data_IF_248271842499
#
_entry.id   IF_248271842499
#
_cell.length_a   1.000
_cell.length_b   1.000
_cell.length_c   1.000
_cell.angle_alpha   90.00
_cell.angle_beta   90.00
_cell.angle_gamma   90.00
#
_symmetry.space_group_name_H-M   'P 1'
#
loop_
_entity.id
_entity.type
_entity.pdbx_description
1 polymer ?
#
# COMPACT_ATOMS: atom_id res chain seq x y z
N UNK A 1 -27.84 -5.82 -20.78
CA UNK A 1 -27.48 -5.40 -19.31
C UNK A 1 -26.59 -6.17 -18.86
N UNK A 2 -25.31 -6.13 -18.37
CA UNK A 2 -24.10 -6.45 -17.96
C UNK A 2 -24.82 -6.90 -16.74
N UNK A 3 -24.12 -8.38 -16.84
CA UNK A 3 -24.55 -9.11 -15.25
C UNK A 3 -23.89 -8.32 -14.26
N UNK A 4 -24.35 -8.42 -13.25
CA UNK A 4 -24.05 -8.07 -11.89
C UNK A 4 -22.31 -8.45 -11.41
N UNK A 5 -21.50 -7.41 -10.81
CA UNK A 5 -20.22 -8.06 -10.89
C UNK A 5 -20.36 -9.47 -9.27
N UNK A 6 -20.02 -10.53 -9.85
CA UNK A 6 -19.89 -11.44 -8.90
C UNK A 6 -18.33 -11.51 -7.91
N UNK A 7 -17.28 -11.05 -8.72
CA UNK A 7 -16.04 -11.65 -8.11
C UNK A 7 -15.38 -9.95 -8.03
N UNK A 8 -14.50 -10.01 -6.40
CA UNK A 8 -14.06 -9.12 -6.15
C UNK A 8 -12.08 -9.11 -6.16
N UNK A 9 -11.58 -8.28 -6.68
CA UNK A 9 -9.81 -8.47 -6.96
C UNK A 9 -9.17 -7.97 -6.03
N UNK A 10 -8.23 -8.32 -5.28
CA UNK A 10 -7.43 -8.19 -4.07
C UNK A 10 -6.11 -7.92 -4.33
N UNK A 11 -5.02 -6.83 -5.09
CA UNK A 11 -3.97 -6.93 -4.97
C UNK A 11 -2.97 -6.51 -4.04
N UNK A 12 -2.18 -7.75 -3.15
CA UNK A 12 -1.85 -8.01 -2.26
C UNK A 12 -0.15 -7.81 -2.31
N UNK A 13 0.09 -6.74 -2.15
CA UNK A 13 1.41 -6.25 -2.80
C UNK A 13 2.43 -5.63 -0.96
N UNK A 14 3.19 -5.53 -0.90
CA UNK A 14 4.04 -4.92 0.05
C UNK A 14 5.50 -5.56 0.34
N UNK A 15 6.04 -4.50 1.01
CA UNK A 15 7.55 -4.91 1.46
C UNK A 15 8.06 -6.29 2.24
N UNK A 16 6.83 -6.50 3.47
CA UNK A 16 7.21 -7.83 3.44
C UNK A 16 5.47 -8.34 4.01
N UNK A 17 5.20 -9.50 3.83
CA UNK A 17 3.78 -9.75 3.87
C UNK A 17 3.98 -11.05 4.92
N UNK A 18 2.62 -11.25 5.85
CA UNK A 18 2.75 -12.44 7.01
C UNK A 18 1.17 -13.18 6.81
N UNK A 19 1.12 -14.42 5.81
CA UNK A 19 -0.02 -15.31 6.20
C UNK A 19 0.17 -17.11 7.24
N UNK A 20 -0.04 -16.57 8.51
CA UNK A 20 -0.05 -17.64 9.34
C UNK A 20 -1.23 -18.71 8.98
N UNK A 21 -0.17 -19.79 9.08
CA UNK A 21 -0.83 -21.21 9.18
C UNK A 21 -1.13 -22.08 10.41
N UNK A 22 -1.72 -23.05 10.17
CA UNK A 22 -2.11 -23.71 11.52
C UNK A 22 -0.42 -24.33 12.54
N UNK A 23 0.55 -24.01 11.87
CA UNK A 23 1.94 -24.08 12.59
C UNK A 23 2.59 -23.04 13.04
N UNK A 24 1.57 -21.92 13.15
CA UNK A 24 2.33 -20.87 13.69
C UNK A 24 1.91 -20.29 15.06
N UNK A 25 1.58 -21.48 15.72
CA UNK A 25 1.46 -21.30 17.41
C UNK A 25 2.54 -21.20 18.44
N UNK A 26 2.69 -20.06 19.49
CA UNK A 26 3.72 -20.14 20.44
C UNK A 26 4.89 -18.98 20.13
N UNK A 27 5.65 -19.73 20.15
CA UNK A 27 6.79 -18.70 19.97
C UNK A 27 7.98 -18.76 18.38
N UNK A 28 7.47 -19.79 17.92
CA UNK A 28 7.71 -19.97 16.27
C UNK A 28 6.32 -19.35 15.24
N UNK A 29 6.33 -18.47 14.92
CA UNK A 29 5.30 -18.09 14.00
C UNK A 29 5.56 -18.00 12.64
N UNK A 30 5.16 -19.14 11.30
CA UNK A 30 5.60 -19.42 10.53
C UNK A 30 4.96 -18.39 9.47
N UNK A 31 4.85 -18.87 8.02
CA UNK A 31 4.04 -18.03 7.08
C UNK A 31 3.51 -19.18 6.13
N UNK A 32 2.71 -19.04 5.35
CA UNK A 32 2.52 -20.01 3.89
C UNK A 32 2.81 -18.72 3.00
N UNK A 33 3.04 -19.25 1.64
CA UNK A 33 3.70 -19.41 0.49
C UNK A 33 2.51 -18.15 0.00
N UNK A 34 1.69 -18.39 0.80
CA UNK A 34 0.17 -17.67 -0.58
C UNK A 34 -0.63 -17.02 0.88
N UNK A 35 -1.13 -16.13 0.52
CA UNK A 35 -2.60 -15.23 1.47
C UNK A 35 -3.33 -16.23 1.99
N UNK A 36 -3.85 -16.74 3.06
CA UNK A 36 -5.13 -17.46 3.65
C UNK A 36 -5.68 -16.97 3.49
N UNK A 37 -7.04 -17.73 3.41
CA UNK A 37 -8.67 -16.98 3.63
C UNK A 37 -8.86 -16.71 4.64
N UNK A 38 -8.63 -16.90 5.99
CA UNK A 38 -8.78 -16.05 6.71
C UNK A 38 -7.86 -15.00 7.02
N UNK A 39 -6.96 -14.71 6.92
CA UNK A 39 -5.84 -13.63 6.81
C UNK A 39 -6.54 -12.40 5.34
N UNK A 40 -7.22 -13.15 4.47
CA UNK A 40 -7.74 -11.73 3.47
C UNK A 40 -9.35 -11.40 4.07
N UNK A 41 -9.99 -13.01 5.13
CA UNK A 41 -11.34 -11.85 5.50
C UNK A 41 -11.13 -11.18 6.56
N UNK A 42 -10.08 -11.69 7.62
CA UNK A 42 -9.67 -10.99 8.58
C UNK A 42 -9.44 -9.37 7.96
N UNK A 43 -8.97 -9.22 6.95
CA UNK A 43 -8.78 -7.67 5.79
C UNK A 43 -10.10 -7.21 5.59
N UNK A 44 -10.72 -7.79 5.44
CA UNK A 44 -11.91 -7.55 4.71
C UNK A 44 -12.96 -7.24 5.97
N UNK A 45 -12.85 -8.08 6.87
CA UNK A 45 -13.50 -7.42 8.37
C UNK A 45 -13.26 -6.08 9.08
N UNK A 46 -11.72 -5.92 8.65
CA UNK A 46 -10.87 -4.67 8.87
C UNK A 46 -11.42 -3.36 8.47
N UNK A 47 -12.03 -3.03 6.73
CA UNK A 47 -11.89 -2.86 6.24
C UNK A 47 -13.56 -2.55 6.37
N UNK A 48 -14.67 -2.65 6.79
CA UNK A 48 -15.63 -3.05 6.98
C UNK A 48 -16.00 -2.33 8.90
N UNK A 49 -14.80 -2.22 9.55
CA UNK A 49 -15.03 -1.88 10.53
C UNK A 49 -15.86 -3.22 11.98
N UNK A 50 -15.16 -4.37 11.61
CA UNK A 50 -16.28 -5.23 12.11
C UNK A 50 -15.42 -6.03 13.19
N UNK A 51 -15.82 -6.06 14.70
CA UNK A 51 -15.60 -6.62 15.53
C UNK A 51 -15.30 -7.95 15.86
N UNK A 52 -14.22 -8.39 16.45
CA UNK A 52 -13.54 -9.79 16.60
C UNK A 52 -15.17 -10.61 16.89
N UNK A 53 -15.31 -10.23 18.18
CA UNK A 53 -16.88 -10.93 18.45
C UNK A 53 -18.09 -11.30 17.61
N UNK A 54 -18.35 -9.84 17.24
CA UNK A 54 -18.98 -10.00 16.11
C UNK A 54 -19.37 -10.82 14.82
N UNK A 55 -18.04 -10.91 14.33
CA UNK A 55 -17.58 -11.25 12.99
C UNK A 55 -17.86 -12.34 12.82
N UNK A 56 -17.69 -13.48 13.92
CA UNK A 56 -18.25 -15.04 14.59
C UNK A 56 -19.38 -14.98 14.02
N UNK A 57 -20.46 -14.26 14.78
CA UNK A 57 -21.43 -14.75 14.43
C UNK A 57 -22.45 -14.24 13.29
N UNK A 58 -22.30 -12.94 12.62
CA UNK A 58 -22.66 -12.04 11.54
C UNK A 58 -22.03 -11.94 9.90
N UNK A 59 -20.64 -12.35 10.05
CA UNK A 59 -20.42 -11.88 9.13
C UNK A 59 -19.35 -13.42 8.58
N UNK A 60 -18.39 -14.05 9.31
CA UNK A 60 -17.86 -14.80 8.94
C UNK A 60 -18.44 -16.48 8.34
N UNK A 61 -19.77 -16.71 8.39
CA UNK A 61 -20.47 -17.43 7.48
C UNK A 61 -21.03 -17.04 6.39
N UNK A 62 -20.88 -15.67 6.33
CA UNK A 62 -21.18 -15.16 5.13
C UNK A 62 -20.22 -15.27 3.89
N UNK A 63 -18.87 -14.58 4.79
CA UNK A 63 -17.63 -14.39 3.64
C UNK A 63 -17.18 -15.43 3.78
N UNK A 64 -17.04 -16.87 4.41
CA UNK A 64 -16.65 -18.47 4.44
C UNK A 64 -17.10 -18.88 2.95
N UNK A 65 -18.73 -18.14 2.26
CA UNK A 65 -18.96 -18.98 1.06
C UNK A 65 -18.87 -18.48 0.47
N UNK A 66 -17.97 -17.30 -0.21
CA UNK A 66 -16.71 -16.55 -1.02
C UNK A 66 -15.66 -17.56 -1.48
N UNK A 67 -15.66 -17.88 -2.85
CA UNK A 67 -14.84 -18.58 -3.31
C UNK A 67 -13.70 -18.02 -3.29
N UNK A 68 -12.40 -18.42 -3.21
CA UNK A 68 -10.79 -17.53 -3.32
C UNK A 68 -9.72 -18.41 -3.76
N UNK A 69 -9.43 -17.48 -5.43
CA UNK A 69 -8.36 -18.25 -6.06
C UNK A 69 -7.60 -17.04 -5.61
N UNK A 70 -6.15 -17.47 -5.75
CA UNK A 70 -5.05 -16.63 -5.53
C UNK A 70 -4.03 -16.80 -6.75
N UNK A 71 -3.41 -16.33 -7.29
CA UNK A 71 -2.73 -15.69 -8.51
C UNK A 71 -0.99 -15.38 -7.96
N UNK A 72 -0.35 -16.17 -7.91
CA UNK A 72 1.22 -15.58 -7.13
C UNK A 72 1.99 -15.03 -8.21
N UNK A 73 1.74 -13.60 -8.49
CA UNK A 73 2.65 -13.22 -9.55
C UNK A 73 3.67 -13.15 -9.26
N UNK A 74 3.92 -13.07 -7.70
CA UNK A 74 6.00 -12.96 -7.02
C UNK A 74 5.53 -13.78 -5.68
N UNK A 75 6.14 -14.96 -5.54
CA UNK A 75 6.35 -15.94 -4.28
C UNK A 75 7.07 -15.13 -3.05
N UNK A 76 8.00 -14.38 -3.60
CA UNK A 76 9.00 -13.58 -3.07
C UNK A 76 9.44 -14.05 -1.97
N UNK A 77 10.70 -13.88 -0.86
CA UNK A 77 11.68 -14.76 -0.61
C UNK A 77 11.10 -14.87 1.21
N UNK A 78 11.49 -15.91 1.79
CA UNK A 78 10.96 -15.89 3.07
C UNK A 78 12.63 -15.63 3.98
N UNK A 79 11.68 -15.16 4.77
CA UNK A 79 12.70 -14.56 5.91
C UNK A 79 12.63 -14.57 7.96
N UNK A 80 13.22 -14.55 8.01
CA UNK A 80 13.26 -14.81 9.73
C UNK A 80 13.07 -13.17 10.44
N UNK A 81 12.47 -12.86 11.52
CA UNK A 81 12.86 -11.66 12.43
C UNK A 81 12.79 -12.40 13.30
N UNK A 82 13.73 -12.18 14.61
CA UNK A 82 14.30 -12.61 15.51
C UNK A 82 13.24 -11.18 16.92
N UNK A 83 12.45 -11.72 17.37
CA UNK A 83 11.47 -11.08 18.11
C UNK A 83 11.26 -11.28 19.23
N UNK A 84 11.92 -10.15 20.14
CA UNK A 84 11.53 -10.23 21.95
C UNK A 84 10.76 -8.66 22.01
N UNK A 85 10.12 -9.25 23.18
CA UNK A 85 9.06 -8.59 23.98
C UNK A 85 9.46 -8.63 25.49
N UNK A 86 9.21 -7.42 25.83
CA UNK A 86 8.84 -7.21 27.17
C UNK A 86 10.35 -7.01 28.22
N UNK A 87 11.46 -6.92 27.37
CA UNK A 87 13.03 -6.90 27.77
C UNK A 87 13.05 -5.63 29.15
N UNK A 88 13.12 -6.00 30.41
CA UNK A 88 13.09 -5.80 31.67
C UNK A 88 11.14 -5.72 32.36
N UNK A 89 10.57 -6.03 31.47
CA UNK A 89 9.05 -6.28 31.75
C UNK A 89 8.87 -7.53 32.68
N UNK A 90 8.29 -7.30 34.22
CA UNK A 90 7.81 -8.89 35.08
C UNK A 90 6.73 -9.32 34.71
N UNK A 91 7.25 -10.28 34.01
CA UNK A 91 6.17 -11.05 33.53
C UNK A 91 5.71 -12.43 34.24
N UNK A 92 4.62 -12.74 34.08
CA UNK A 92 4.05 -14.20 34.68
C UNK A 92 4.50 -15.27 34.00
N UNK A 93 4.92 -15.96 34.75
CA UNK A 93 5.56 -17.36 34.65
C UNK A 93 4.52 -18.59 34.56
N UNK A 94 4.36 -19.26 33.31
CA UNK A 94 3.25 -20.39 33.92
C UNK A 94 4.30 -21.59 34.73
N UNK A 95 3.41 -21.92 36.01
CA UNK A 95 4.33 -22.52 36.67
C UNK A 95 4.07 -24.49 36.37
N UNK A 96 4.41 -24.09 35.30
CA UNK A 96 5.13 -26.06 34.94
C UNK A 96 6.21 -26.30 35.24
N UNK A 97 6.54 -26.05 36.51
CA UNK A 97 7.97 -26.74 37.08
C UNK A 97 7.45 -28.51 36.57
N UNK A 98 8.46 -28.97 35.48
CA UNK A 98 8.40 -30.97 34.97
C UNK A 98 8.87 -31.25 36.34
N UNK A 99 8.20 -32.27 36.88
CA UNK A 99 8.89 -32.60 37.97
C UNK A 99 10.09 -33.10 37.93
N UNK A 100 11.61 -32.72 38.65
CA UNK A 100 12.35 -33.26 38.53
C UNK A 100 12.94 -35.02 39.01
N UNK A 101 11.44 -35.45 38.79
CA UNK A 101 11.64 -36.99 38.93
C UNK A 101 9.74 -37.40 38.73
N UNK A 102 10.19 -38.44 37.57
CA UNK A 102 8.81 -39.15 36.90
C UNK A 102 8.49 -39.88 38.53
N UNK A 103 7.10 -38.98 39.24
CA UNK A 103 6.47 -40.12 40.57
C UNK A 103 5.30 -40.61 39.64
N UNK A 104 5.30 -42.42 39.50
CA UNK A 104 4.30 -42.97 38.98
C UNK A 104 2.91 -43.02 39.71
N UNK A 105 2.38 -41.97 39.81
CA UNK A 105 1.45 -41.47 40.61
C UNK A 105 0.56 -40.23 40.25
N UNK A 106 -0.70 -40.53 39.37
CA UNK A 106 -1.73 -39.46 38.58
C UNK A 106 -2.00 -39.20 40.01
N UNK A 107 -1.63 -37.99 40.84
CA UNK A 107 -2.17 -37.29 41.71
C UNK A 107 -3.06 -35.66 41.62
N UNK A 108 -4.32 -35.84 41.02
CA UNK A 108 -4.92 -34.58 41.63
C UNK A 108 -4.38 -32.76 41.16
N UNK A 109 -4.07 -32.71 40.17
CA UNK A 109 -4.05 -31.29 39.58
C UNK A 109 -4.99 -30.26 39.74
N UNK A 110 -5.35 -30.17 40.94
CA UNK A 110 -6.43 -29.18 41.34
C UNK A 110 -6.35 -28.96 43.52
N UNK A 111 -5.65 -27.77 43.31
CA UNK A 111 -6.05 -26.95 44.62
C UNK A 111 -4.93 -25.41 44.39
N UNK A 112 -5.93 -24.86 44.55
CA UNK A 112 -5.20 -23.70 44.93
C UNK A 112 -4.16 -22.55 44.58
N UNK A 113 -3.98 -21.84 43.70
CA UNK A 113 -3.65 -20.71 43.37
C UNK A 113 -4.26 -19.38 43.53
N UNK A 114 -4.15 -19.36 44.86
CA UNK A 114 -4.73 -17.49 45.27
C UNK A 114 -3.30 -16.69 43.78
N UNK A 115 -4.22 -15.57 43.58
CA UNK A 115 -3.49 -14.94 42.76
C UNK A 115 -2.18 -13.96 43.29
N UNK A 116 -2.08 -13.98 44.36
CA UNK A 116 -1.00 -13.14 45.36
C UNK A 116 -0.15 -13.17 45.36
N UNK A 117 0.68 -14.72 44.73
CA UNK A 117 1.83 -15.35 44.60
C UNK A 117 2.72 -15.93 43.12
N UNK A 118 2.11 -14.94 42.11
CA UNK A 118 2.45 -15.47 41.21
C UNK A 118 4.04 -14.74 41.24
N UNK A 119 4.82 -15.73 41.28
CA UNK A 119 6.25 -14.70 40.59
C UNK A 119 6.53 -14.73 39.83
N UNK A 120 6.36 -12.79 39.48
CA UNK A 120 7.49 -12.69 38.51
C UNK A 120 9.17 -12.42 38.41
N UNK A 121 9.61 -12.60 37.34
CA UNK A 121 11.02 -12.16 37.07
C UNK A 121 11.32 -11.55 35.76
N UNK A 122 12.25 -10.40 35.84
CA UNK A 122 12.28 -9.32 34.44
C UNK A 122 12.95 -10.64 33.78
N UNK A 123 12.02 -11.15 32.39
CA UNK A 123 12.26 -12.38 31.47
C UNK A 123 11.46 -11.29 30.09
N UNK A 124 12.71 -12.12 29.20
CA UNK A 124 12.67 -11.46 27.44
C UNK A 124 11.78 -12.44 27.05
N UNK A 125 10.64 -12.46 26.33
CA UNK A 125 9.82 -13.40 25.93
C UNK A 125 10.48 -13.43 24.34
N UNK A 126 10.93 -14.39 23.37
CA UNK A 126 11.64 -14.60 22.32
C UNK A 126 10.45 -15.29 21.51
N UNK A 127 10.03 -14.25 20.59
CA UNK A 127 9.42 -14.92 19.19
C UNK A 127 10.03 -15.27 17.92
N UNK A 128 10.04 -16.08 17.30
CA UNK A 128 10.74 -15.74 16.04
C UNK A 128 9.73 -16.09 14.84
N UNK A 129 9.69 -15.06 14.05
CA UNK A 129 8.45 -14.76 13.38
C UNK A 129 8.50 -14.56 11.97
N UNK A 130 8.39 -15.59 10.99
CA UNK A 130 8.57 -16.01 9.33
C UNK A 130 7.79 -14.57 8.49
N UNK A 131 8.34 -13.98 7.37
CA UNK A 131 7.47 -12.83 7.27
C UNK A 131 7.98 -13.31 5.27
N UNK A 132 7.37 -12.99 4.67
CA UNK A 132 7.44 -13.07 2.96
C UNK A 132 8.03 -11.43 2.65
N UNK A 133 9.10 -11.63 2.42
CA UNK A 133 9.92 -10.21 1.47
C UNK A 133 9.65 -10.42 0.00
N UNK A 134 9.03 -9.05 -0.26
CA UNK A 134 9.07 -8.69 -1.99
C UNK A 134 7.99 -9.16 -2.88
N UNK A 135 7.05 -9.98 -1.72
CA UNK A 135 5.57 -11.09 -2.65
C UNK A 135 4.85 -9.82 -3.21
N UNK A 136 4.13 -10.60 -4.21
CA UNK A 136 3.00 -10.05 -4.69
C UNK A 136 1.83 -10.97 -5.14
N UNK A 137 0.42 -10.77 -4.81
CA UNK A 137 -0.62 -11.92 -5.04
C UNK A 137 -1.54 -11.07 -5.58
N UNK A 138 -2.35 -11.34 -6.38
CA UNK A 138 -3.44 -11.18 -7.02
C UNK A 138 -4.97 -12.48 -6.13
N UNK A 139 -5.83 -11.68 -5.09
CA UNK A 139 -6.40 -12.85 -4.98
C UNK A 139 -7.98 -12.71 -5.42
N UNK A 140 -8.58 -13.50 -5.79
CA UNK A 140 -10.20 -13.51 -6.68
C UNK A 140 -10.98 -13.77 -5.70
N UNK A 141 -12.00 -13.25 -4.95
CA UNK A 141 -13.11 -13.10 -4.22
C UNK A 141 -14.47 -13.49 -5.11
N UNK A 142 -15.15 -14.69 -5.21
CA UNK A 142 -16.08 -15.06 -6.25
C UNK A 142 -17.14 -15.39 -5.30
N UNK A 143 -18.55 -14.81 -5.24
CA UNK A 143 -19.84 -15.25 -4.40
C UNK A 143 -20.60 -14.29 -5.11
N UNK A 144 -21.55 -13.69 -4.07
CA UNK A 144 -23.13 -12.96 -4.37
C UNK A 144 -22.87 -11.79 -4.28
N UNK A 145 -23.33 -11.28 -5.22
CA UNK A 145 -23.22 -9.57 -5.83
C UNK A 145 -23.17 -8.46 -5.05
N UNK A 146 -24.28 -8.89 -4.46
CA UNK A 146 -24.07 -6.98 -3.32
C UNK A 146 -23.32 -7.67 -2.11
N UNK A 147 -22.79 -8.71 -2.00
CA UNK A 147 -21.95 -9.07 -0.94
C UNK A 147 -20.47 -8.17 -1.32
N UNK A 148 -20.17 -8.96 -2.45
CA UNK A 148 -19.20 -8.73 -3.33
C UNK A 148 -19.22 -6.71 -3.67
N UNK A 149 -20.10 -6.33 -3.63
CA UNK A 149 -20.33 -4.80 -4.29
C UNK A 149 -20.20 -4.13 -2.62
N UNK A 150 -20.88 -4.54 -1.74
CA UNK A 150 -20.40 -3.96 -0.13
C UNK A 150 -18.79 -3.87 0.44
N UNK A 151 -18.20 -5.35 -0.53
CA UNK A 151 -16.83 -5.52 0.40
C UNK A 151 -15.97 -4.35 -0.57
N UNK A 152 -16.48 -4.48 -1.81
CA UNK A 152 -15.58 -3.09 -2.83
C UNK A 152 -15.67 -1.59 -1.81
N UNK A 153 -16.97 -1.34 -1.59
CA UNK A 153 -17.23 -0.20 -1.15
C UNK A 153 -16.64 -0.04 0.40
N UNK A 154 -16.52 -1.10 1.02
CA UNK A 154 -15.25 -0.80 2.02
C UNK A 154 -14.07 -0.82 1.89
N UNK A 155 -13.86 -1.32 1.23
CA UNK A 155 -11.92 -1.48 0.76
C UNK A 155 -11.68 -0.04 0.16
N UNK A 156 -12.49 0.52 -0.64
CA UNK A 156 -12.39 1.91 -0.87
C UNK A 156 -12.35 3.17 0.37
N UNK A 157 -13.18 2.71 1.74
CA UNK A 157 -12.97 3.68 2.46
C UNK A 157 -13.12 2.88 3.93
N UNK A 158 -11.67 2.23 3.84
CA UNK A 158 -11.57 1.29 5.39
C UNK A 158 -11.63 1.72 6.71
N UNK A 159 -12.64 1.29 7.26
CA UNK A 159 -12.76 1.90 8.87
C UNK A 159 -11.28 2.02 10.06
N UNK A 160 -10.79 0.63 9.79
CA UNK A 160 -9.53 0.35 10.30
C UNK A 160 -8.41 0.50 9.14
N UNK A 161 -7.20 0.31 9.98
CA UNK A 161 -5.90 0.16 9.32
C UNK A 161 -5.83 -1.34 8.13
N UNK A 162 -5.38 -1.43 7.65
CA UNK A 162 -5.44 -2.78 6.46
C UNK A 162 -4.08 -2.89 6.13
N UNK A 163 -3.82 -3.86 6.58
CA UNK A 163 -2.03 -4.77 6.64
C UNK A 163 -2.56 -6.28 6.07
N UNK A 164 -1.24 -6.30 5.52
CA UNK A 164 -0.66 -7.63 4.69
C UNK A 164 -0.64 -8.85 6.11
N UNK A 165 -1.35 -9.39 6.52
CA UNK A 165 -1.43 -10.25 7.74
C UNK A 165 -1.33 -9.80 9.05
N UNK A 166 0.25 -9.39 9.45
CA UNK A 166 0.34 -8.33 10.31
C UNK A 166 0.51 -6.95 10.19
N UNK A 167 -0.19 -6.40 11.03
CA UNK A 167 0.26 -5.14 11.97
C UNK A 167 1.11 -4.05 10.89
N UNK A 168 2.89 -4.75 11.56
CA UNK A 168 4.03 -4.47 10.52
C UNK A 168 3.99 -4.57 9.30
N UNK A 169 2.73 -5.06 8.64
CA UNK A 169 3.06 -4.91 7.26
C UNK A 169 1.69 -4.31 6.31
N UNK A 170 2.69 -2.82 6.03
CA UNK A 170 1.74 -1.86 5.19
C UNK A 170 1.44 -2.20 3.80
N UNK A 171 0.78 -2.50 3.18
CA UNK A 171 0.29 -2.11 1.65
C UNK A 171 1.13 -1.06 0.82
N UNK A 172 1.90 -1.81 -0.02
CA UNK A 172 2.61 -0.72 -1.05
C UNK A 172 1.63 0.05 -1.56
N UNK A 173 0.50 -0.26 -2.69
CA UNK A 173 -0.71 0.15 -3.23
C UNK A 173 -1.85 -0.12 -3.27
N UNK A 174 -3.11 0.61 -3.30
CA UNK A 174 -4.19 0.09 -3.12
C UNK A 174 -4.82 -1.26 -3.07
N UNK A 175 -5.33 -1.76 -1.79
CA UNK A 175 -5.53 -3.41 -2.23
C UNK A 175 -6.74 -3.61 -3.09
N UNK A 176 -7.56 -2.82 -3.49
CA UNK A 176 -8.90 -2.49 -4.13
C UNK A 176 -8.80 -2.10 -5.37
N UNK A 177 -7.48 -1.79 -6.23
CA UNK A 177 -6.69 -1.40 -7.45
C UNK A 177 -7.84 -1.99 -8.49
N UNK A 178 -8.32 -3.26 -8.58
CA UNK A 178 -8.59 -3.51 -9.74
C UNK A 178 -10.52 -3.64 -9.46
N UNK A 179 -11.08 -3.18 -10.26
CA UNK A 179 -12.24 -2.74 -10.24
C UNK A 179 -13.62 -4.55 -10.24
N UNK A 180 -14.27 -4.95 -9.39
CA UNK A 180 -15.00 -5.92 -9.22
C UNK A 180 -15.64 -6.02 -10.49
N UNK A 181 -15.85 -7.45 -10.88
CA UNK A 181 -16.53 -7.58 -12.28
C UNK A 181 -17.52 -9.28 -12.34
N UNK A 182 -17.92 -9.67 -13.23
CA UNK A 182 -18.16 -10.75 -13.50
C UNK A 182 -17.89 -11.91 -14.61
N UNK A 183 -17.70 -13.37 -13.85
CA UNK A 183 -16.36 -14.33 -14.39
C UNK A 183 -17.41 -15.26 -14.14
N UNK A 184 -17.50 -16.54 -14.54
CA UNK A 184 -17.73 -17.67 -14.86
C UNK A 184 -16.99 -17.93 -13.76
N UNK A 185 -16.14 -18.81 -13.89
CA UNK A 185 -15.02 -19.03 -12.88
C UNK A 185 -13.59 -18.66 -11.93
N UNK A 186 -12.87 -18.93 -11.04
CA UNK A 186 -12.01 -18.31 -10.65
C UNK A 186 -10.97 -18.26 -11.30
N UNK A 187 -10.39 -19.08 -12.60
CA UNK A 187 -9.65 -19.37 -13.05
C UNK A 187 -9.61 -17.94 -14.16
N UNK A 188 -10.91 -17.52 -14.83
CA UNK A 188 -11.08 -16.76 -16.19
C UNK A 188 -11.16 -15.53 -15.07
N UNK A 189 -11.56 -15.49 -13.88
CA UNK A 189 -11.67 -13.80 -13.17
C UNK A 189 -9.71 -13.57 -12.93
N UNK A 190 -9.13 -14.38 -12.72
CA UNK A 190 -7.32 -14.70 -11.86
C UNK A 190 -6.80 -14.45 -13.43
N UNK A 191 -7.34 -14.91 -14.55
CA UNK A 191 -6.71 -14.50 -16.35
C UNK A 191 -6.89 -13.45 -16.69
N UNK A 192 -8.33 -12.60 -16.07
CA UNK A 192 -8.48 -11.69 -16.63
C UNK A 192 -7.71 -10.20 -16.45
N UNK A 193 -6.84 -10.00 -14.85
CA UNK A 193 -6.10 -9.26 -14.69
C UNK A 193 -5.29 -9.17 -15.12
N UNK A 194 -3.92 -7.62 -16.10
CA UNK A 194 -3.21 -8.42 -16.28
C UNK A 194 -1.58 -8.32 -15.13
N UNK A 195 -1.13 -8.84 -15.60
CA UNK A 195 0.27 -8.92 -14.92
C UNK A 195 0.95 -7.80 -14.84
N UNK A 196 1.36 -7.31 -14.18
CA UNK A 196 1.71 -5.86 -14.10
C UNK A 196 3.08 -5.60 -13.48
N UNK A 197 4.07 -5.22 -14.58
CA UNK A 197 5.20 -4.99 -14.00
C UNK A 197 6.05 -4.01 -13.06
N UNK A 198 6.34 -3.63 -12.16
CA UNK A 198 6.99 -2.80 -11.32
C UNK A 198 7.83 -1.74 -11.99
N UNK A 199 8.68 -2.55 -12.48
CA UNK A 199 9.57 -1.56 -13.55
C UNK A 199 10.02 -2.28 -14.81
N UNK A 200 10.40 -1.44 -15.76
CA UNK A 200 10.17 -1.43 -17.24
C UNK A 200 11.02 -2.80 -18.12
N UNK A 201 12.23 -2.98 -17.17
CA UNK A 201 12.87 -4.39 -17.97
C UNK A 201 12.92 -5.56 -16.92
N UNK A 202 11.85 -5.89 -15.97
CA UNK A 202 11.86 -6.91 -14.75
C UNK A 202 11.35 -8.16 -16.01
N UNK A 203 12.06 -8.89 -15.37
CA UNK A 203 11.53 -10.50 -15.59
C UNK A 203 10.75 -11.09 -15.23
N UNK A 204 9.80 -11.63 -16.64
CA UNK A 204 8.21 -11.99 -16.09
C UNK A 204 8.60 -13.56 -15.95
N UNK A 205 8.14 -13.83 -15.23
CA UNK A 205 7.69 -15.65 -15.14
C UNK A 205 7.02 -16.21 -16.33
N UNK A 206 7.27 -17.08 -16.69
CA UNK A 206 6.07 -18.19 -17.98
C UNK A 206 5.27 -18.25 -17.18
N UNK A 207 5.37 -18.71 -15.79
CA UNK A 207 3.90 -19.36 -15.79
C UNK A 207 3.48 -19.17 -14.31
N UNK A 208 2.59 -18.68 -14.02
CA UNK A 208 1.93 -18.02 -12.77
C UNK A 208 1.24 -19.02 -11.77
N UNK A 209 1.67 -19.67 -10.77
CA UNK A 209 1.27 -20.90 -10.08
C UNK A 209 -0.23 -19.84 -9.35
N UNK A 210 -1.63 -21.06 -9.12
CA UNK A 210 -2.57 -20.15 -8.72
C UNK A 210 -2.82 -21.50 -7.30
N UNK A 211 -3.71 -21.04 -6.44
CA UNK A 211 -4.06 -21.35 -5.61
C UNK A 211 -5.65 -21.47 -5.28
N UNK A 212 -6.61 -22.37 -5.39
CA UNK A 212 -7.79 -22.07 -5.28
C UNK A 212 -8.95 -22.55 -4.83
N UNK A 213 -10.30 -22.46 -4.35
CA UNK A 213 -11.41 -23.46 -4.17
C UNK A 213 -11.51 -24.21 -4.69
N UNK A 214 -11.63 -25.61 -4.03
CA UNK A 214 -12.44 -26.39 -5.14
C UNK A 214 -13.52 -26.72 -3.98
N UNK A 215 -14.58 -26.48 -4.68
CA UNK A 215 -15.96 -26.85 -4.10
C UNK A 215 -16.99 -28.50 -4.95
N UNK A 216 -17.26 -29.18 -4.08
CA UNK A 216 -18.21 -29.93 -4.68
C UNK A 216 -19.27 -29.75 -5.44
N UNK A 217 -20.24 -30.39 -6.95
CA UNK A 217 -20.61 -29.89 -7.30
C UNK A 217 -20.65 -29.35 -8.20
N UNK A 218 -19.66 -27.94 -8.14
CA UNK A 218 -19.22 -26.87 -9.04
C UNK A 218 -17.72 -27.52 -9.81
N UNK A 219 -16.83 -27.99 -8.96
CA UNK A 219 -15.46 -28.34 -9.87
C UNK A 219 -15.48 -29.84 -9.89
N UNK A 220 -16.77 -30.45 -9.61
CA UNK A 220 -16.85 -31.70 -9.87
C UNK A 220 -17.86 -32.40 -8.75
N UNK A 221 -17.75 -33.46 -8.53
CA UNK A 221 -18.22 -34.68 -7.54
C UNK A 221 -17.57 -34.71 -6.68
N UNK A 222 -16.28 -35.06 -6.80
CA UNK A 222 -14.73 -35.48 -6.32
C UNK A 222 -14.28 -35.06 -6.48
N UNK A 223 -13.15 -34.68 -5.51
CA UNK A 223 -11.97 -33.64 -5.45
C UNK A 223 -10.74 -34.57 -5.98
N UNK A 224 -10.19 -33.73 -6.92
CA UNK A 224 -8.77 -34.92 -7.16
C UNK A 224 -7.96 -34.86 -6.80
N UNK A 225 -7.32 -36.05 -6.97
CA UNK A 225 -6.33 -36.66 -6.63
C UNK A 225 -5.36 -35.61 -5.69
N UNK A 226 -4.68 -34.28 -6.56
CA UNK A 226 -3.82 -33.33 -6.13
C UNK A 226 -4.40 -32.16 -5.05
N UNK A 227 -5.72 -32.33 -4.85
CA UNK A 227 -6.09 -31.39 -3.75
C UNK A 227 -5.78 -31.61 -2.51
N UNK A 228 -5.10 -30.24 -1.46
CA UNK A 228 -4.58 -29.96 -0.15
C UNK A 228 -5.65 -29.77 0.42
N UNK A 229 -5.36 -30.25 1.62
CA UNK A 229 -6.37 -29.59 2.46
C UNK A 229 -5.67 -28.67 3.52
N UNK A 230 -6.48 -27.31 3.25
CA UNK A 230 -5.99 -26.22 4.01
C UNK A 230 -6.66 -26.45 5.11
N UNK A 231 -6.34 -25.78 6.43
CA UNK A 231 -6.77 -25.34 7.37
C UNK A 231 -7.14 -23.96 8.03
N UNK A 232 -7.84 -22.91 7.08
CA UNK A 232 -7.58 -21.69 6.89
C UNK A 232 -8.74 -20.62 6.88
N UNK A 233 -9.82 -21.71 7.05
CA UNK A 233 -11.31 -21.17 6.81
C UNK A 233 -11.88 -20.82 8.15
N UNK A 234 -11.70 -19.67 8.34
CA UNK A 234 -12.18 -18.63 10.02
C UNK A 234 -13.61 -19.15 10.27
N UNK A 235 -13.24 -19.91 11.61
CA UNK A 235 -14.93 -20.01 12.08
C UNK A 235 -15.30 -18.41 13.48
N UNK A 236 -13.93 -18.18 14.02
CA UNK A 236 -14.00 -17.35 14.88
C UNK A 236 -12.56 -16.34 14.67
N UNK A 237 -12.14 -15.42 15.51
CA UNK A 237 -11.18 -14.73 15.02
C UNK A 237 -10.89 -14.43 16.73
N UNK A 238 -11.59 -14.97 18.12
CA UNK A 238 -11.41 -14.89 19.29
C UNK A 238 -12.42 -16.10 20.35
N UNK A 239 -11.69 -17.30 20.44
CA UNK A 239 -10.21 -17.51 20.36
C UNK A 239 -10.20 -17.95 18.73
N UNK A 240 -8.89 -17.66 18.11
CA UNK A 240 -8.54 -18.12 17.17
C UNK A 240 -9.09 -19.92 16.57
N UNK A 241 -10.04 -19.55 15.57
CA UNK A 241 -10.77 -21.35 14.94
C UNK A 241 -10.65 -21.27 13.26
N UNK A 242 -10.56 -21.98 13.19
CA UNK A 242 -10.31 -22.58 11.76
C UNK A 242 -11.08 -24.08 11.51
N UNK A 243 -11.39 -23.85 10.36
CA UNK A 243 -12.18 -25.02 9.10
C UNK A 243 -11.11 -25.72 8.26
N UNK A 244 -11.20 -26.91 7.92
CA UNK A 244 -10.38 -27.28 6.56
C UNK A 244 -11.49 -26.71 5.26
N UNK A 245 -10.49 -26.88 4.45
CA UNK A 245 -11.31 -26.62 3.11
C UNK A 245 -10.18 -27.07 2.01
N UNK A 246 -10.75 -27.78 0.94
CA UNK A 246 -10.08 -28.25 -0.12
C UNK A 246 -9.51 -26.96 -0.89
N UNK A 247 -8.14 -27.00 -1.99
CA UNK A 247 -7.64 -26.31 -2.60
C UNK A 247 -7.01 -26.87 -3.50
N UNK A 248 -6.36 -26.69 -4.79
CA UNK A 248 -6.45 -27.27 -6.01
C UNK A 248 -5.14 -26.48 -6.53
N UNK A 249 -4.47 -26.76 -7.38
CA UNK A 249 -3.50 -25.92 -7.61
C UNK A 249 -3.60 -26.21 -9.58
N UNK A 250 -3.41 -24.81 -9.76
CA UNK A 250 -3.32 -24.59 -11.30
C UNK A 250 -1.95 -23.41 -11.75
N UNK A 251 -2.09 -23.95 -13.52
CA UNK A 251 -0.77 -22.78 -13.71
C UNK A 251 -1.61 -22.30 -14.65
N UNK A 252 -1.34 -20.96 -14.95
CA UNK A 252 -1.54 -19.68 -16.00
C UNK A 252 -0.35 -19.42 -17.04
N UNK A 253 0.04 -19.68 -17.87
CA UNK A 253 0.96 -19.43 -18.97
C UNK A 253 0.92 -17.46 -19.13
N UNK A 254 1.86 -17.05 -19.02
CA UNK A 254 2.05 -15.59 -19.29
C UNK A 254 2.00 -14.91 -20.71
N UNK A 255 1.03 -14.17 -20.89
CA UNK A 255 1.09 -14.06 -22.81
C UNK A 255 0.03 -15.01 -23.40
N UNK A 256 -0.53 -15.86 -22.68
CA UNK A 256 -1.25 -16.57 -23.76
C UNK A 256 -2.84 -17.10 -22.45
N UNK A 257 -2.79 -17.23 -21.33
CA UNK A 257 -3.79 -17.21 -20.47
C UNK A 257 -3.68 -15.88 -19.80
N UNK A 258 -2.29 -14.87 -19.25
CA UNK A 258 -2.44 -13.65 -18.62
C UNK A 258 -1.48 -12.71 -19.23
N UNK A 259 -2.50 -11.66 -19.66
CA UNK A 259 -1.64 -10.90 -20.58
C UNK A 259 -1.00 -9.78 -19.44
N UNK A 260 0.37 -9.18 -20.39
CA UNK A 260 1.10 -8.49 -19.63
C UNK A 260 0.82 -6.72 -19.66
N UNK A 261 0.59 -6.24 -18.45
CA UNK A 261 0.47 -4.52 -18.83
C UNK A 261 1.53 -3.97 -19.69
N UNK A 262 1.21 -3.28 -20.25
CA UNK A 262 2.11 -2.14 -20.48
C UNK A 262 2.60 -1.19 -19.92
N UNK A 263 2.15 -0.57 -19.24
CA UNK A 263 2.18 0.38 -18.02
C UNK A 263 3.07 -0.27 -17.00
N UNK A 264 4.16 0.45 -16.11
CA UNK A 264 4.79 -0.48 -14.99
C UNK A 264 3.93 0.81 -13.87
N UNK A 265 3.62 -0.73 -12.91
CA UNK A 265 2.84 -0.16 -11.99
C UNK A 265 3.60 0.87 -10.68
N UNK A 266 2.94 1.88 -11.12
CA UNK A 266 2.50 2.86 -10.22
C UNK A 266 1.91 4.58 -10.75
N UNK A 267 0.46 4.06 -10.72
CA UNK A 267 0.19 5.22 -10.44
C UNK A 267 0.57 6.05 -9.31
N UNK A 268 1.28 7.64 -9.39
CA UNK A 268 1.74 8.11 -8.79
C UNK A 268 0.64 8.51 -8.20
N UNK A 269 0.35 7.78 -7.01
CA UNK A 269 -0.97 9.04 -6.34
C UNK A 269 -0.67 10.44 -6.33
N UNK A 270 -0.75 11.19 -7.20
CA UNK A 270 -1.04 12.76 -7.12
C UNK A 270 -2.19 13.47 -6.84
N UNK A 271 -2.29 13.51 -5.64
CA UNK A 271 -3.40 14.74 -5.41
C UNK A 271 -3.60 15.48 -6.21
N UNK A 272 -4.72 15.44 -6.45
CA UNK A 272 -5.20 16.76 -7.28
C UNK A 272 -4.91 18.04 -6.79
N UNK A 273 -4.25 18.48 -7.56
CA UNK A 273 -3.57 19.65 -7.03
C UNK A 273 -4.18 20.82 -6.98
N UNK A 274 -4.77 21.65 -6.18
CA UNK A 274 -5.00 22.39 -6.05
C UNK A 274 -5.06 23.83 -7.45
N UNK A 275 -5.24 24.03 -8.28
CA UNK A 275 -4.71 25.30 -9.10
C UNK A 275 -5.12 26.27 -8.68
N UNK A 276 -4.49 27.27 -8.33
CA UNK A 276 -4.33 28.74 -7.88
C UNK A 276 -5.38 29.24 -8.74
N UNK A 277 -6.28 29.65 -8.10
CA UNK A 277 -7.54 30.67 -8.70
C UNK A 277 -6.65 32.17 -8.50
N UNK A 278 -6.29 32.42 -9.57
CA UNK A 278 -5.63 33.56 -9.84
C UNK A 278 -6.74 34.85 -9.74
N UNK A 279 -8.20 34.83 -9.98
CA UNK A 279 -8.75 35.48 -9.79
C UNK A 279 -9.28 35.73 -8.47
N UNK A 280 -8.73 35.62 -7.51
CA UNK A 280 -9.56 35.59 -6.12
C UNK A 280 -8.38 37.23 -5.17
N UNK A 281 -9.56 37.74 -4.70
CA UNK A 281 -9.26 39.28 -4.35
C UNK A 281 -8.09 38.73 -3.22
N UNK A 282 -8.69 37.76 -2.05
CA UNK A 282 -7.59 37.78 -1.08
C UNK A 282 -5.77 36.98 -1.31
N UNK A 283 -5.62 36.34 -2.70
CA UNK A 283 -5.09 35.94 -3.55
C UNK A 283 -3.79 37.02 -4.00
N UNK A 284 -4.53 37.99 -4.54
CA UNK A 284 -3.77 39.29 -4.60
C UNK A 284 -3.40 39.93 -3.50
N UNK A 285 -4.22 39.96 -2.59
CA UNK A 285 -3.54 40.97 -1.11
C UNK A 285 -2.22 40.05 -0.71
N UNK A 286 -2.57 38.92 -0.75
CA UNK A 286 -1.20 38.70 0.32
C UNK A 286 0.26 38.22 -0.55
N UNK A 287 -0.13 38.17 -1.86
CA UNK A 287 1.19 38.32 -2.97
C UNK A 287 2.00 39.90 -2.51
N UNK A 288 0.69 41.01 -2.56
CA UNK A 288 1.27 42.20 -2.35
C UNK A 288 1.99 42.14 -1.16
N UNK A 289 1.41 42.09 -0.31
CA UNK A 289 1.71 41.99 1.40
C UNK A 289 3.33 41.03 1.41
N UNK A 290 3.10 40.07 0.72
CA UNK A 290 4.67 39.38 0.78
C UNK A 290 5.68 40.24 0.20
N UNK A 291 5.92 41.05 -1.09
CA UNK A 291 6.37 42.37 -1.60
C UNK A 291 7.19 43.33 -1.11
N UNK A 292 6.20 43.29 0.16
CA UNK A 292 6.46 44.48 0.68
C UNK A 292 7.09 44.01 1.40
N UNK A 293 6.74 42.72 2.57
CA UNK A 293 8.25 42.40 3.84
C UNK A 293 9.29 41.77 3.61
N UNK A 294 9.22 41.91 2.06
CA UNK A 294 10.85 41.17 1.43
C UNK A 294 10.98 42.69 0.77
N UNK A 295 10.75 43.78 0.92
CA UNK A 295 11.26 45.36 0.50
C UNK A 295 11.08 45.46 -0.68
N UNK A 296 10.39 44.81 -1.74
CA UNK A 296 10.18 44.58 -3.35
C UNK A 296 11.96 43.99 -4.05
N UNK A 297 12.22 43.54 -3.17
CA UNK A 297 13.70 42.97 -3.54
C UNK A 297 13.59 41.07 -3.65
N UNK A 298 14.48 40.59 -4.63
CA UNK A 298 14.42 39.20 -5.04
C UNK A 298 15.40 38.55 -4.18
N UNK A 299 14.40 37.16 -3.45
CA UNK A 299 15.65 36.64 -2.69
C UNK A 299 16.41 35.72 -3.15
N UNK A 300 16.87 35.79 -4.52
CA UNK A 300 17.51 34.96 -5.27
C UNK A 300 18.97 36.32 -5.08
N UNK A 301 18.78 37.01 -6.11
CA UNK A 301 19.35 38.14 -7.09
C UNK A 301 19.52 39.36 -6.19
N UNK A 302 18.69 39.86 -5.44
CA UNK A 302 18.17 41.25 -4.74
C UNK A 302 17.66 42.24 -5.83
N UNK A 303 17.61 42.12 -6.99
CA UNK A 303 16.85 43.02 -7.83
C UNK A 303 15.61 43.38 -7.56
N UNK A 304 15.26 44.11 -8.27
CA UNK A 304 13.35 44.79 -7.77
C UNK A 304 12.54 43.24 -8.52
N UNK A 305 11.88 42.85 -7.07
CA UNK A 305 11.31 41.94 -7.27
C UNK A 305 9.25 42.58 -7.85
N UNK A 306 9.27 41.71 -8.83
CA UNK A 306 7.57 41.80 -9.39
C UNK A 306 6.83 40.64 -9.57
N UNK A 307 7.08 39.76 -8.86
CA UNK A 307 6.58 38.41 -8.69
C UNK A 307 7.07 37.42 -7.28
N UNK A 308 5.74 36.69 -7.05
CA UNK A 308 6.43 35.79 -6.05
C UNK A 308 6.00 34.64 -6.28
N UNK A 309 7.33 33.56 -5.58
CA UNK A 309 7.41 32.02 -5.86
C UNK A 309 6.54 31.39 -4.78
N UNK A 310 5.97 30.63 -5.21
CA UNK A 310 5.01 29.49 -4.10
C UNK A 310 6.48 28.53 -3.49
N UNK A 311 6.83 28.35 -2.45
CA UNK A 311 7.31 27.03 -1.55
C UNK A 311 6.90 25.80 -1.66
N UNK A 312 5.44 25.90 -1.25
CA UNK A 312 4.85 25.03 -1.03
C UNK A 312 3.09 25.27 -1.38
N UNK A 313 2.45 24.34 -2.39
CA UNK A 313 1.57 24.37 -3.21
C UNK A 313 0.32 24.06 -2.54
N UNK A 314 -0.05 23.61 -1.77
CA UNK A 314 -0.62 22.92 -0.74
C UNK A 314 -1.96 23.63 0.15
N UNK A 315 -1.66 25.37 -0.21
CA UNK A 315 -2.56 26.16 0.45
C UNK A 315 -3.19 27.10 -0.77
N UNK A 316 -2.65 26.92 -2.10
CA UNK A 316 -2.49 27.65 -2.91
C UNK A 316 -4.12 27.53 -3.48
N UNK A 317 -4.30 29.62 -4.04
CA UNK A 317 -5.78 29.28 -4.52
C UNK A 317 -6.96 29.74 -3.16
N UNK A 318 -6.06 30.90 -2.15
CA UNK A 318 -7.02 31.82 -1.45
C UNK A 318 -6.76 31.51 -0.08
N UNK A 319 -6.04 30.23 0.35
CA UNK A 319 -5.70 30.10 1.87
C UNK A 319 -4.41 30.43 2.21
N UNK A 320 -3.49 31.12 1.32
CA UNK A 320 -2.28 31.39 1.47
C UNK A 320 -1.92 31.75 2.53
N UNK A 321 -0.65 31.53 3.19
CA UNK A 321 -0.01 32.33 4.27
C UNK A 321 1.16 32.67 4.08
N UNK A 322 1.77 33.96 4.11
CA UNK A 322 3.21 35.13 4.09
C UNK A 322 4.21 33.89 3.94
N UNK A 323 4.40 33.09 4.86
CA UNK A 323 5.28 32.18 4.73
C UNK A 323 5.79 30.84 4.01
N UNK A 324 4.83 30.57 3.05
CA UNK A 324 4.43 29.87 1.66
C UNK A 324 5.11 30.72 0.57
N UNK A 325 5.29 32.13 0.14
CA UNK A 325 5.70 32.84 -0.02
C UNK A 325 6.84 33.16 -0.32
N UNK A 326 7.38 33.63 -1.54
CA UNK A 326 8.96 34.17 -1.29
C UNK A 326 8.90 35.49 -2.71
N UNK A 327 9.26 36.99 -2.48
CA UNK A 327 9.90 37.42 -3.46
C UNK A 327 10.39 37.15 -4.26
N UNK A 328 10.65 37.17 -5.33
CA UNK A 328 11.01 37.38 -6.82
C UNK A 328 11.45 38.31 -7.80
N UNK A 329 12.42 38.54 -8.53
CA UNK A 329 12.45 39.07 -9.91
C UNK A 329 11.80 38.11 -11.19
N UNK A 330 11.47 38.78 -12.13
CA UNK A 330 10.95 37.77 -13.25
C UNK A 330 11.86 36.21 -13.56
N UNK A 331 13.15 36.80 -13.90
CA UNK A 331 13.86 35.73 -14.09
C UNK A 331 14.56 34.87 -13.34
N UNK A 332 14.48 35.20 -12.16
CA UNK A 332 14.47 34.38 -10.72
C UNK A 332 13.46 32.97 -10.80
N UNK A 333 12.11 33.62 -10.93
CA UNK A 333 11.03 33.06 -10.61
C UNK A 333 10.53 32.05 -12.15
N UNK A 334 10.91 32.33 -13.62
CA UNK A 334 11.83 31.91 -14.20
C UNK A 334 12.52 30.62 -14.42
N UNK A 335 13.55 31.10 -14.06
CA UNK A 335 14.38 29.81 -13.72
C UNK A 335 13.76 28.68 -12.52
N UNK A 336 13.34 29.13 -11.45
CA UNK A 336 12.47 28.37 -10.85
C UNK A 336 11.77 27.11 -10.95
N UNK A 337 10.97 27.91 -12.29
CA UNK A 337 9.68 27.14 -12.45
C UNK A 337 10.19 26.35 -13.77
N UNK A 338 11.64 27.09 -14.57
CA UNK A 338 12.04 25.72 -15.66
C UNK A 338 12.67 24.13 -14.46
N UNK A 339 13.17 25.04 -13.28
CA UNK A 339 13.79 23.27 -12.50
C UNK A 339 12.95 23.16 -12.30
N UNK A 340 11.95 22.86 -11.94
CA UNK A 340 10.28 22.37 -11.00
C UNK A 340 9.71 21.48 -12.30
N UNK A 341 9.93 22.19 -13.38
CA UNK A 341 9.16 21.80 -14.65
C UNK A 341 10.26 20.16 -14.95
N UNK A 342 11.30 20.76 -15.04
CA UNK A 342 12.51 19.54 -15.36
C UNK A 342 12.57 18.25 -14.36
N UNK A 343 12.29 18.68 -13.27
CA UNK A 343 11.85 17.76 -11.96
C UNK A 343 10.55 17.39 -11.46
N UNK A 344 9.64 17.44 -12.65
CA UNK A 344 8.42 16.98 -12.11
C UNK A 344 7.74 17.14 -10.74
N UNK A 345 7.89 18.27 -10.27
CA UNK A 345 7.75 18.65 -8.64
C UNK A 345 6.11 18.90 -8.66
N UNK A 346 5.62 18.63 -8.33
CA UNK A 346 3.95 19.69 -8.35
C UNK A 346 3.45 20.10 -6.79
N UNK A 347 3.72 19.62 -5.70
CA UNK A 347 3.25 20.12 -4.57
C UNK A 347 4.11 20.43 -3.29
N UNK A 348 5.39 20.52 -3.05
CA UNK A 348 6.53 20.88 -2.76
C UNK A 348 7.35 21.80 -3.85
N UNK A 349 7.46 22.87 -3.79
CA UNK A 349 8.15 23.36 -4.58
C UNK A 349 9.14 24.19 -4.64
N UNK A 350 10.20 24.43 -4.85
CA UNK A 350 11.71 24.97 -4.65
C UNK A 350 11.48 26.52 -3.63
N UNK A 351 12.06 26.03 -2.60
CA UNK A 351 12.65 27.18 -1.85
C UNK A 351 13.82 27.56 -2.44
N UNK A 352 13.51 29.07 -2.87
CA UNK A 352 14.42 29.97 -3.20
C UNK A 352 15.87 30.37 -2.49
N UNK A 353 15.02 30.32 -1.31
CA UNK A 353 16.17 30.66 -0.12
C UNK A 353 16.86 29.26 0.98
N UNK A 354 16.56 28.35 0.17
CA UNK A 354 17.50 27.25 0.44
C UNK A 354 18.80 26.66 -0.24
N UNK A 355 20.15 27.19 0.00
CA UNK A 355 21.29 27.12 -0.04
C UNK A 355 21.84 26.28 -1.44
N UNK A 356 20.60 24.84 -1.32
CA UNK A 356 20.97 24.06 -2.14
C UNK A 356 20.24 24.15 -3.58
N UNK A 357 19.13 24.77 -3.28
CA UNK A 357 18.64 25.28 -4.46
C UNK A 357 18.99 26.71 -5.63
N UNK A 358 19.26 27.97 -4.21
CA UNK A 358 20.10 29.12 -4.59
C UNK A 358 21.08 28.94 -5.59
N UNK A 359 22.44 28.50 -5.36
CA UNK A 359 22.87 27.72 -6.49
C UNK A 359 22.76 27.63 -7.69
N UNK A 360 21.74 26.74 -8.20
CA UNK A 360 21.09 26.21 -9.62
C UNK A 360 20.13 26.77 -9.96
N UNK A 361 19.99 27.89 -9.16
CA UNK A 361 18.74 28.97 -10.01
C UNK A 361 19.81 30.12 -10.39
N UNK A 362 20.95 30.34 -9.83
CA UNK A 362 21.90 31.42 -10.19
C UNK A 362 22.28 31.03 -11.62
N UNK A 363 22.76 29.91 -11.56
CA UNK A 363 23.38 28.93 -12.76
C UNK A 363 21.87 29.04 -13.91
N UNK A 364 20.91 28.47 -14.00
CA UNK A 364 19.93 28.24 -14.76
C UNK A 364 19.65 29.82 -15.05
N UNK A 365 20.14 30.60 -14.13
CA UNK A 365 19.28 32.42 -14.25
C UNK A 365 20.49 32.53 -15.57
N UNK A 366 21.73 32.24 -15.31
CA UNK A 366 22.53 33.04 -16.55
C UNK A 366 21.91 32.23 -17.50
N UNK A 367 21.76 31.16 -17.99
CA UNK A 367 21.86 30.51 -18.71
C UNK A 367 20.65 30.93 -19.53
N UNK A 368 19.55 31.44 -19.08
CA UNK A 368 18.29 32.40 -19.48
C UNK A 368 19.04 33.60 -19.97
N UNK A 369 19.74 34.16 -19.72
CA UNK A 369 20.54 35.42 -19.90
C UNK A 369 21.55 35.65 -20.93
N UNK A 370 22.16 34.23 -21.46
CA UNK A 370 23.06 34.13 -22.82
C UNK A 370 21.81 33.40 -23.77
N UNK A 371 21.07 32.55 -23.46
CA UNK A 371 20.15 32.33 -24.67
C UNK A 371 19.16 33.95 -24.73
N UNK A 372 18.27 34.28 -24.25
CA UNK A 372 17.86 35.39 -24.51
C UNK A 372 19.09 36.62 -25.94
N UNK A 373 20.38 36.87 -24.82
CA UNK A 373 21.23 37.83 -25.31
C UNK A 373 21.71 37.07 -27.08
N UNK A 374 21.73 35.47 -27.28
CA UNK A 374 22.11 35.06 -28.67
C UNK A 374 20.95 34.84 -29.18
N UNK A 375 19.56 34.80 -28.81
CA UNK A 375 18.45 35.02 -29.71
C UNK A 375 18.72 36.66 -30.30
N UNK A 376 18.57 37.64 -29.80
CA UNK A 376 18.84 38.90 -29.65
C UNK A 376 19.42 39.31 -30.79
N UNK A 377 20.97 38.33 -30.51
CA UNK A 377 21.69 38.59 -31.86
C UNK A 377 21.64 38.48 -33.03
N UNK A 378 20.90 37.08 -33.02
CA UNK A 378 19.95 36.57 -34.01
C UNK A 378 19.25 37.23 -35.07
N UNK A 379 18.28 37.62 -34.30
CA UNK A 379 17.39 39.03 -34.19
C UNK A 379 18.00 40.27 -35.20
N UNK A 380 18.69 40.96 -34.36
CA UNK A 380 19.81 41.71 -35.05
C UNK A 380 20.48 41.44 -36.75
N UNK A 381 20.52 40.34 -36.80
CA UNK A 381 21.52 39.44 -38.29
C UNK A 381 20.65 39.67 -39.04
N UNK A 382 19.31 39.36 -39.04
CA UNK A 382 18.14 39.08 -39.86
C UNK A 382 18.70 40.26 -40.50
N UNK A 383 18.59 40.18 -42.14
CA UNK A 383 18.47 41.60 -43.34
C UNK A 383 17.19 41.66 -43.21
N UNK A 384 16.82 43.10 -43.38
CA UNK A 384 16.14 43.99 -43.39
C UNK A 384 15.47 43.55 -44.75
N UNK A 385 15.05 42.76 -44.94
CA UNK A 385 14.23 42.34 -46.55
C UNK A 385 12.33 41.50 -45.89
N UNK A 386 11.68 42.77 -45.52
CA UNK A 386 10.37 42.62 -45.21
C UNK A 386 9.90 43.80 -45.19
N UNK A 387 9.79 45.40 -45.50
CA UNK A 387 8.89 46.23 -45.61
C UNK A 387 9.97 47.49 -46.79
N UNK A 388 9.09 47.13 -47.41
CA UNK A 388 8.38 48.89 -48.74
C UNK A 388 10.20 48.91 -49.57
#
# INVERSE_FOLDING_TARGET
MSAPPNTLFLRLEGALQSWGSNEAKFALRRTADAPTKSGVLGLLCAAMGIGRAEAADSWLPKLANLRMGVRIDRPGIRWWDFHTVGAGQRMRMAELKAPKKPSMVGAALAETLTPSKVKTRAETLLSRREYLADASFLVALQGEPELVAKLSAALAKPVWAIYLGRKSCPPSRPVCEHPPGFYNTLEEALSAVPLQKRWHNEPLPQILPCVMDWIPGYDGEHAPDDAEIHYDLPVSFQPPRHLPRFVIRRELVVGEDVQVSRETGTSVWRPKGTRADYNNSEYKKVRAERLVMDHAACMVCKAPATTVQHVNYRRAGGKEIPEDLRALCRLCHDACTMLEYGSGMTTNRIDPCDPIWRERILAKRKEIVEFRSRGQRFRKMKPEEENG
#
